data_IF_677738947681
#
_entry.id   IF_677738947681
#
_cell.length_a   1.000
_cell.length_b   1.000
_cell.length_c   1.000
_cell.angle_alpha   90.00
_cell.angle_beta   90.00
_cell.angle_gamma   90.00
#
_symmetry.space_group_name_H-M   'P 1'
#
loop_
_entity.id
_entity.type
_entity.pdbx_description
1 polymer ?
#
# COMPACT_ATOMS: atom_id res chain seq x y z
N UNK A 1 -9.62 -1.10 -16.81
CA UNK A 1 -8.14 -1.38 -16.08
C UNK A 1 -7.38 -1.81 -17.42
N UNK A 2 -6.18 -0.92 -17.65
CA UNK A 2 -5.52 -1.78 -18.06
C UNK A 2 -4.27 -2.71 -17.11
N UNK A 3 -3.92 -4.22 -17.38
CA UNK A 3 -2.98 -5.00 -16.94
C UNK A 3 -2.20 -5.34 -17.83
N UNK A 4 -0.84 -6.27 -17.91
CA UNK A 4 -0.42 -6.66 -18.42
C UNK A 4 0.19 -8.14 -17.42
N UNK A 5 0.22 -8.97 -18.22
CA UNK A 5 -0.29 -10.66 -17.81
C UNK A 5 0.68 -11.14 -18.38
N UNK A 6 1.78 -12.06 -18.08
CA UNK A 6 2.70 -13.18 -18.52
C UNK A 6 2.93 -14.93 -17.77
N UNK A 7 2.87 -15.45 -18.71
CA UNK A 7 2.40 -17.01 -18.42
C UNK A 7 4.44 -17.32 -18.12
N UNK A 8 4.12 -18.30 -16.99
CA UNK A 8 5.41 -18.96 -16.86
C UNK A 8 5.74 -19.74 -18.04
N UNK A 9 7.12 -20.51 -18.70
CA UNK A 9 7.21 -20.71 -19.84
C UNK A 9 7.14 -22.58 -19.24
N UNK A 10 7.52 -22.77 -18.63
CA UNK A 10 7.83 -24.44 -18.02
C UNK A 10 6.94 -24.47 -16.59
N UNK A 11 5.74 -25.51 -16.92
CA UNK A 11 4.86 -25.47 -15.79
C UNK A 11 4.46 -26.71 -14.91
N UNK A 12 4.80 -27.29 -13.83
CA UNK A 12 4.03 -27.80 -13.09
C UNK A 12 3.38 -27.27 -11.74
N UNK A 13 3.77 -26.57 -10.99
CA UNK A 13 3.13 -25.64 -10.25
C UNK A 13 2.83 -24.16 -10.27
N UNK A 14 2.35 -23.60 -11.43
CA UNK A 14 1.97 -21.99 -11.57
C UNK A 14 1.03 -21.63 -10.67
N UNK A 15 1.95 -20.84 -10.27
CA UNK A 15 1.76 -19.48 -9.12
C UNK A 15 0.59 -18.19 -9.69
N UNK A 16 0.28 -17.96 -8.81
CA UNK A 16 -0.47 -16.49 -9.56
C UNK A 16 0.26 -15.29 -8.98
N UNK A 17 0.81 -14.59 -8.87
CA UNK A 17 1.63 -13.44 -8.78
C UNK A 17 0.78 -12.10 -9.24
N UNK A 18 0.37 -11.09 -8.32
CA UNK A 18 0.00 -10.03 -8.60
C UNK A 18 1.10 -8.86 -7.78
N UNK A 19 1.94 -8.00 -8.76
CA UNK A 19 2.58 -6.71 -8.26
C UNK A 19 2.29 -5.66 -8.84
N UNK A 20 2.39 -4.85 -7.19
CA UNK A 20 1.70 -3.66 -7.50
C UNK A 20 2.94 -2.51 -6.80
N UNK A 21 2.87 -1.32 -7.74
CA UNK A 21 3.81 -0.32 -7.17
C UNK A 21 3.11 0.58 -6.36
N UNK A 22 3.56 2.04 -5.98
CA UNK A 22 3.25 2.86 -4.72
C UNK A 22 3.11 4.11 -5.69
N UNK A 23 2.64 5.23 -4.71
CA UNK A 23 3.02 6.66 -4.79
C UNK A 23 2.56 7.54 -5.20
N UNK A 24 1.68 8.63 -4.25
CA UNK A 24 0.39 9.31 -4.59
C UNK A 24 0.97 10.05 -5.50
N UNK A 25 0.47 9.67 -7.14
CA UNK A 25 0.47 10.34 -8.09
C UNK A 25 1.40 9.43 -9.15
N UNK A 26 1.96 8.61 -8.74
CA UNK A 26 1.84 7.55 -10.02
C UNK A 26 0.93 6.62 -10.27
N UNK A 27 1.05 6.12 -11.69
CA UNK A 27 -0.03 5.54 -12.22
C UNK A 27 -1.32 4.58 -11.04
N UNK A 28 -0.36 3.45 -10.14
CA UNK A 28 -0.70 2.73 -9.44
C UNK A 28 -1.95 3.61 -8.12
N UNK A 29 -1.90 4.96 -7.52
CA UNK A 29 -2.80 5.11 -7.02
C UNK A 29 -4.24 5.46 -7.80
N UNK A 30 -4.17 6.19 -8.49
CA UNK A 30 -5.56 6.37 -9.35
C UNK A 30 -5.98 4.60 -9.58
N UNK A 31 -5.27 3.72 -10.44
CA UNK A 31 -5.14 2.41 -10.31
C UNK A 31 -6.34 1.78 -9.57
N UNK A 32 -5.86 1.93 -8.48
CA UNK A 32 -6.47 0.71 -7.13
C UNK A 32 -8.08 1.37 -6.88
N UNK A 33 -7.91 2.87 -6.56
CA UNK A 33 -9.52 3.22 -6.11
C UNK A 33 -10.11 3.73 -7.39
N UNK A 34 -9.48 4.08 -8.72
CA UNK A 34 -11.11 4.68 -9.54
C UNK A 34 -10.91 3.76 -10.84
N UNK A 35 -9.59 3.33 -11.01
CA UNK A 35 -9.32 1.83 -12.34
C UNK A 35 -10.04 0.69 -11.92
N UNK A 36 -9.24 -0.03 -11.08
CA UNK A 36 -9.27 -1.26 -10.57
C UNK A 36 -10.61 -1.70 -10.07
N UNK A 37 -11.51 -0.67 -9.55
CA UNK A 37 -12.63 -0.87 -8.53
C UNK A 37 -12.32 -2.21 -7.60
N UNK A 38 -11.29 -2.47 -7.28
CA UNK A 38 -10.58 -3.32 -6.01
C UNK A 38 -11.44 -2.63 -4.60
N UNK A 39 -11.71 -1.56 -4.12
CA UNK A 39 -12.15 -0.64 -3.36
C UNK A 39 -12.96 0.51 -3.48
N UNK A 40 -14.34 0.84 -2.85
CA UNK A 40 -14.97 2.30 -2.79
C UNK A 40 -15.19 2.30 -1.39
N UNK A 41 -14.69 3.46 -0.88
CA UNK A 41 -15.39 3.76 0.66
C UNK A 41 -16.09 4.35 0.77
N UNK A 42 -17.16 3.42 1.50
CA UNK A 42 -18.46 3.77 1.60
C UNK A 42 -18.14 5.21 3.08
N UNK A 43 -19.57 6.07 2.71
CA UNK A 43 -19.46 6.91 3.62
C UNK A 43 -19.15 6.97 5.44
N UNK A 44 -19.26 5.85 5.55
CA UNK A 44 -19.30 5.24 6.84
C UNK A 44 -18.06 4.36 7.35
N UNK A 45 -16.93 4.17 6.09
CA UNK A 45 -15.71 3.20 6.11
C UNK A 45 -15.83 1.65 5.73
N UNK A 46 -16.80 1.02 5.61
CA UNK A 46 -17.36 -0.35 5.47
C UNK A 46 -16.54 -0.55 3.97
N UNK A 47 -15.63 -0.91 4.21
CA UNK A 47 -15.55 -2.14 2.33
C UNK A 47 -16.60 -2.52 1.63
N UNK A 48 -17.38 -2.43 0.58
CA UNK A 48 -18.67 -2.95 0.03
C UNK A 48 -18.00 -4.14 -0.96
N UNK A 49 -18.54 -4.91 -1.07
CA UNK A 49 -18.72 -6.11 -2.50
C UNK A 49 -19.00 -5.23 -3.85
N UNK A 50 -17.81 -4.66 -4.42
CA UNK A 50 -18.16 -4.19 -5.64
C UNK A 50 -18.11 -5.73 -7.05
N UNK A 51 -19.69 -5.75 -7.60
CA UNK A 51 -19.93 -6.37 -8.57
C UNK A 51 -19.03 -6.69 -9.62
N UNK A 52 -18.23 -5.85 -9.90
CA UNK A 52 -17.15 -5.20 -11.34
C UNK A 52 -15.96 -5.23 -10.70
N UNK A 53 -15.75 -5.93 -9.11
CA UNK A 53 -14.13 -5.57 -9.11
C UNK A 53 -13.01 -6.26 -10.10
N UNK A 54 -11.59 -5.82 -10.27
CA UNK A 54 -10.56 -6.15 -11.19
C UNK A 54 -10.49 -7.54 -10.68
N UNK A 55 -10.25 -8.57 -9.65
CA UNK A 55 -10.36 -9.65 -9.15
C UNK A 55 -10.96 -10.64 -9.91
N UNK A 56 -12.31 -10.41 -9.61
CA UNK A 56 -13.62 -11.17 -10.06
C UNK A 56 -13.66 -10.94 -11.79
N UNK A 57 -13.28 -10.17 -12.09
CA UNK A 57 -13.24 -9.94 -13.56
C UNK A 57 -11.47 -10.87 -14.18
N UNK A 58 -10.85 -10.82 -13.59
CA UNK A 58 -9.55 -11.44 -14.28
C UNK A 58 -9.44 -12.80 -13.56
N UNK A 59 -10.14 -13.35 -13.12
CA UNK A 59 -10.38 -14.97 -12.61
C UNK A 59 -11.41 -15.91 -13.54
N UNK A 60 -12.66 -14.93 -13.82
CA UNK A 60 -13.52 -15.15 -14.88
C UNK A 60 -13.10 -15.12 -16.42
N UNK A 61 -11.68 -14.42 -16.83
CA UNK A 61 -11.42 -14.45 -17.55
C UNK A 61 -10.38 -15.59 -18.12
N UNK A 62 -9.34 -15.73 -16.94
CA UNK A 62 -8.51 -16.96 -16.55
C UNK A 62 -8.68 -17.57 -15.42
N UNK A 63 -10.29 -17.99 -15.85
CA UNK A 63 -10.21 -19.54 -14.79
C UNK A 63 -9.35 -20.41 -15.02
N UNK A 64 -8.38 -21.13 -15.69
CA UNK A 64 -7.47 -21.78 -15.20
C UNK A 64 -6.94 -21.49 -13.89
N UNK A 65 -6.65 -20.05 -13.63
CA UNK A 65 -5.70 -20.10 -12.36
C UNK A 65 -6.94 -19.60 -10.87
N UNK A 66 -7.93 -20.02 -11.17
CA UNK A 66 -8.61 -19.75 -9.50
C UNK A 66 -8.14 -20.93 -8.32
N UNK A 67 -7.56 -22.14 -9.38
CA UNK A 67 -7.23 -22.88 -8.63
C UNK A 67 -5.35 -23.27 -7.79
N UNK A 68 -5.16 -22.14 -8.46
CA UNK A 68 -3.76 -21.84 -8.16
C UNK A 68 -3.26 -21.02 -6.94
N UNK A 69 -1.76 -20.84 -6.05
CA UNK A 69 -1.38 -20.78 -4.97
C UNK A 69 -1.09 -19.03 -5.37
N UNK A 70 -2.16 -18.28 -4.80
CA UNK A 70 -2.61 -16.95 -4.91
C UNK A 70 -1.14 -16.35 -3.96
N UNK A 71 -0.33 -14.97 -4.96
CA UNK A 71 0.51 -14.16 -3.47
C UNK A 71 0.09 -12.77 -4.65
N UNK A 72 0.18 -11.94 -3.62
CA UNK A 72 0.26 -10.18 -3.56
C UNK A 72 1.44 -9.76 -2.91
N UNK A 73 1.88 -9.10 -3.98
CA UNK A 73 3.33 -8.09 -4.10
C UNK A 73 3.49 -7.00 -4.13
N UNK A 74 4.14 -5.67 -3.42
CA UNK A 74 4.46 -4.98 -4.38
C UNK A 74 5.35 -4.19 -3.47
N UNK A 75 5.80 -2.56 -3.69
CA UNK A 75 6.40 -1.78 -3.06
C UNK A 75 6.09 -0.27 -2.74
N UNK A 76 6.68 0.13 -1.31
CA UNK A 76 6.39 1.70 -1.15
C UNK A 76 5.26 1.46 -0.74
N UNK A 77 4.29 2.36 -1.45
CA UNK A 77 2.94 2.99 -0.96
C UNK A 77 1.63 1.76 -0.89
N UNK A 78 2.16 0.66 -1.87
CA UNK A 78 1.33 -0.38 -2.29
C UNK A 78 1.24 -1.17 -1.23
N UNK A 79 1.96 -1.08 -0.18
CA UNK A 79 1.83 -2.00 1.02
C UNK A 79 -0.11 -1.82 1.86
N UNK A 80 -0.39 -0.19 1.55
CA UNK A 80 -1.41 0.22 1.91
C UNK A 80 -2.89 -1.10 1.21
N UNK A 81 -2.28 -0.88 -0.17
CA UNK A 81 -3.65 -1.32 -1.25
C UNK A 81 -3.46 -2.89 -0.60
N UNK A 82 -1.91 -3.98 -0.39
CA UNK A 82 -1.72 -5.13 -0.41
C UNK A 82 -2.84 -5.75 1.02
N UNK A 83 -2.58 -4.66 1.93
CA UNK A 83 -3.14 -5.28 3.21
C UNK A 83 -4.24 -5.11 3.31
N UNK A 84 -5.47 -3.81 2.85
CA UNK A 84 -6.57 -3.95 2.84
C UNK A 84 -7.05 -5.35 1.66
N UNK A 85 -6.54 -5.47 0.41
CA UNK A 85 -6.59 -6.74 -0.43
C UNK A 85 -6.62 -8.15 0.26
N UNK A 86 -5.55 -8.56 0.78
CA UNK A 86 -5.24 -9.61 1.41
C UNK A 86 -6.62 -9.76 2.59
N UNK A 87 -7.15 -8.88 3.69
CA UNK A 87 -7.57 -9.04 4.65
C UNK A 87 -9.21 -8.97 4.12
N UNK A 88 -9.34 -8.31 2.82
CA UNK A 88 -10.68 -8.65 2.30
C UNK A 88 -10.72 -10.10 1.08
N UNK A 89 -9.66 -10.30 0.69
CA UNK A 89 -9.99 -12.09 0.36
C UNK A 89 -9.84 -12.85 1.56
N UNK A 90 -9.13 -12.54 2.36
CA UNK A 90 -9.05 -13.89 3.95
C UNK A 90 -10.23 -13.73 4.12
N UNK A 91 -11.04 -12.44 4.30
CA UNK A 91 -12.70 -12.46 5.15
C UNK A 91 -13.68 -13.42 3.83
N UNK A 92 -13.29 -12.41 3.00
CA UNK A 92 -14.46 -13.44 1.50
C UNK A 92 -14.19 -14.75 1.71
N UNK A 93 -13.32 -15.27 1.61
CA UNK A 93 -12.83 -17.13 1.93
C UNK A 93 -13.91 -17.48 2.54
N UNK A 94 -13.70 -16.77 4.07
CA UNK A 94 -13.85 -17.56 5.20
C UNK A 94 -15.68 -17.19 5.31
N UNK A 95 -15.96 -16.50 4.68
CA UNK A 95 -17.69 -16.05 4.42
C UNK A 95 -18.13 -16.87 3.64
N UNK A 96 -17.08 -17.27 2.83
CA UNK A 96 -18.03 -18.51 1.44
C UNK A 96 -18.45 -17.24 0.28
N UNK A 97 -17.71 -15.53 0.39
CA UNK A 97 -18.22 -14.84 -0.33
C UNK A 97 -17.02 -14.52 -1.79
N UNK A 98 -17.55 -14.32 -2.50
CA UNK A 98 -17.00 -13.97 -3.92
C UNK A 98 -16.62 -14.95 -4.66
N UNK A 99 -15.32 -14.75 -5.18
CA UNK A 99 -14.37 -16.07 -5.78
C UNK A 99 -13.51 -16.85 -5.30
N UNK A 100 -13.12 -17.76 -4.46
CA UNK A 100 -12.20 -18.37 -3.52
C UNK A 100 -10.95 -18.48 -3.93
N UNK A 101 -10.10 -17.10 -3.45
CA UNK A 101 -8.71 -17.09 -4.07
C UNK A 101 -8.25 -18.22 -3.20
N UNK A 102 -6.75 -19.09 -3.34
CA UNK A 102 -5.96 -19.92 -2.76
C UNK A 102 -4.69 -18.93 -2.31
N UNK A 103 -5.09 -17.88 -1.42
CA UNK A 103 -3.97 -16.83 -0.75
C UNK A 103 -2.96 -17.62 0.15
N UNK A 104 -1.94 -17.22 -0.50
CA UNK A 104 -1.14 -18.47 0.23
C UNK A 104 -0.03 -17.54 1.02
N UNK A 105 0.22 -16.00 0.59
CA UNK A 105 0.96 -15.42 0.99
C UNK A 105 1.11 -13.72 0.82
N UNK A 106 1.63 -12.75 1.16
CA UNK A 106 2.00 -11.70 0.54
C UNK A 106 3.27 -10.88 0.74
N UNK A 107 3.92 -9.85 0.05
CA UNK A 107 5.01 -9.43 -0.04
C UNK A 107 5.53 -8.03 -0.08
N UNK A 108 5.81 -7.21 0.95
CA UNK A 108 5.95 -6.11 0.80
C UNK A 108 7.11 -4.95 1.05
N UNK A 109 7.80 -4.73 -0.01
CA UNK A 109 8.86 -3.92 -0.28
C UNK A 109 9.07 -2.35 0.30
N UNK A 110 10.02 -2.32 0.94
CA UNK A 110 10.19 -0.41 1.24
C UNK A 110 9.35 -0.10 1.49
N UNK A 111 7.76 -0.98 2.00
CA UNK A 111 6.71 0.25 2.37
C UNK A 111 6.44 0.89 3.79
N UNK A 112 5.92 2.05 3.54
CA UNK A 112 5.67 2.75 4.48
C UNK A 112 4.62 2.21 5.37
N UNK A 113 4.88 1.44 6.54
CA UNK A 113 4.53 0.71 7.55
C UNK A 113 4.02 1.32 8.38
N UNK A 114 4.71 1.70 9.37
CA UNK A 114 4.74 2.95 10.44
C UNK A 114 5.51 3.95 10.64
N UNK A 115 4.36 5.31 10.10
CA UNK A 115 5.39 6.43 9.78
C UNK A 115 6.10 6.72 11.34
N UNK A 116 5.20 6.72 12.48
CA UNK A 116 6.08 7.05 13.86
C UNK A 116 7.63 6.50 14.07
N UNK A 117 7.59 5.40 13.94
CA UNK A 117 9.13 4.34 13.40
C UNK A 117 9.94 5.02 12.81
N UNK A 118 9.29 5.30 11.60
CA UNK A 118 9.64 4.98 10.02
C UNK A 118 10.82 6.59 9.76
N UNK A 119 9.93 7.60 9.82
CA UNK A 119 10.26 8.63 10.29
C UNK A 119 10.88 9.89 11.10
N UNK A 120 11.36 8.96 12.07
CA UNK A 120 12.25 8.95 13.10
C UNK A 120 13.65 8.29 12.74
N UNK A 121 14.07 7.25 11.94
CA UNK A 121 14.82 6.50 11.65
C UNK A 121 15.47 7.51 10.48
N UNK A 122 14.80 8.14 9.77
CA UNK A 122 15.39 8.70 8.42
C UNK A 122 16.21 9.62 8.95
N UNK A 123 16.18 10.43 9.80
CA UNK A 123 17.46 11.50 9.99
C UNK A 123 18.38 10.71 10.78
N UNK A 124 18.41 9.90 11.32
CA UNK A 124 19.65 8.99 11.96
C UNK A 124 20.26 7.81 11.16
N UNK A 125 19.64 7.50 10.16
CA UNK A 125 20.29 6.79 8.75
C UNK A 125 21.01 8.04 7.62
N UNK A 126 20.36 8.69 7.48
CA UNK A 126 20.82 10.17 6.74
C UNK A 126 22.05 10.23 6.93
N UNK A 127 22.25 11.08 8.72
CA UNK A 127 23.43 11.22 9.27
C UNK A 127 24.86 9.83 9.10
N UNK A 128 23.91 8.79 9.61
CA UNK A 128 25.01 7.96 9.57
C UNK A 128 25.70 7.27 8.07
N UNK A 129 25.11 7.73 7.24
CA UNK A 129 25.44 7.55 5.81
C UNK A 129 25.91 8.93 5.31
N UNK A 130 26.46 9.91 6.52
CA UNK A 130 26.92 11.18 5.59
C UNK A 130 26.07 11.77 5.08
N UNK A 131 25.12 11.83 4.55
CA UNK A 131 24.04 12.89 3.62
C UNK A 131 23.63 13.85 4.05
N UNK A 132 23.37 14.14 5.33
CA UNK A 132 23.61 15.11 6.96
C UNK A 132 24.39 15.33 7.23
N UNK A 133 24.55 16.14 8.01
CA UNK A 133 25.48 16.75 8.83
C UNK A 133 24.55 17.03 10.38
N UNK A 134 25.45 17.11 11.70
CA UNK A 134 24.54 16.94 13.08
C UNK A 134 23.60 17.83 13.09
N UNK A 135 23.88 19.16 12.57
CA UNK A 135 23.36 20.40 13.01
C UNK A 135 22.07 20.23 12.04
N UNK A 136 21.90 19.58 10.78
CA UNK A 136 20.78 19.52 9.97
C UNK A 136 20.42 18.53 11.26
N UNK A 137 21.00 17.58 11.74
CA UNK A 137 19.77 16.27 12.68
C UNK A 137 19.58 16.74 13.47
N UNK A 138 20.31 17.75 14.34
CA UNK A 138 19.49 18.21 15.74
C UNK A 138 18.36 19.38 14.97
N UNK A 139 18.30 20.26 14.00
CA UNK A 139 17.28 20.70 13.87
C UNK A 139 16.05 20.50 13.38
N UNK A 140 16.19 19.14 12.70
CA UNK A 140 15.10 18.09 12.53
C UNK A 140 14.76 17.46 13.89
N UNK A 141 15.84 17.18 14.96
CA UNK A 141 15.17 16.63 15.92
C UNK A 141 14.48 17.64 16.89
N UNK A 142 14.64 18.98 16.44
CA UNK A 142 13.80 19.56 17.56
C UNK A 142 12.31 19.99 17.05
N UNK A 143 12.24 19.56 15.47
CA UNK A 143 10.95 19.57 15.07
C UNK A 143 10.05 18.32 15.41
N UNK A 144 10.59 17.37 15.71
CA UNK A 144 10.13 15.94 15.18
C UNK A 144 9.04 15.39 16.21
N UNK A 145 8.57 15.92 17.69
CA UNK A 145 7.52 15.59 18.28
C UNK A 145 7.09 15.87 18.10
N UNK A 146 6.53 17.39 17.16
CA UNK A 146 5.55 17.80 16.34
C UNK A 146 4.92 17.07 15.35
N UNK A 147 5.80 16.52 14.64
CA UNK A 147 5.36 15.62 13.43
C UNK A 147 4.82 14.31 14.20
N UNK A 148 5.41 13.81 15.20
CA UNK A 148 4.68 12.61 15.32
C UNK A 148 3.25 12.59 16.56
N UNK A 149 3.12 13.78 16.39
CA UNK A 149 2.01 14.49 17.44
C UNK A 149 1.09 14.35 15.97
N UNK A 150 1.51 15.17 15.13
CA UNK A 150 0.78 15.17 13.87
C UNK A 150 0.30 13.71 13.36
N UNK A 151 1.08 12.48 13.47
CA UNK A 151 0.80 11.23 12.46
C UNK A 151 -0.01 10.70 13.84
N UNK A 152 0.23 10.37 15.21
CA UNK A 152 -0.47 10.01 15.75
C UNK A 152 -1.55 10.54 15.80
N UNK A 153 -2.35 11.62 16.03
CA UNK A 153 -3.43 12.26 15.70
C UNK A 153 -4.23 11.97 14.12
N UNK A 154 -3.07 12.16 13.54
CA UNK A 154 -3.97 11.22 12.07
C UNK A 154 -4.48 9.87 12.02
N UNK A 155 -3.65 8.53 12.91
CA UNK A 155 -3.64 7.64 13.41
C UNK A 155 -5.08 7.40 13.68
N UNK A 156 -5.63 8.65 14.79
CA UNK A 156 -6.77 8.09 15.95
C UNK A 156 -7.86 9.05 15.57
N UNK A 157 -8.28 10.01 14.74
CA UNK A 157 -8.82 10.75 14.20
C UNK A 157 -8.89 10.70 12.44
N UNK A 158 -8.13 10.11 11.35
CA UNK A 158 -8.59 9.49 10.27
C UNK A 158 -8.63 9.98 9.05
N UNK A 159 -9.32 11.38 9.05
CA UNK A 159 -9.38 12.64 7.84
C UNK A 159 -9.44 13.47 7.64
N UNK A 160 -9.08 14.57 9.51
CA UNK A 160 -8.52 16.19 9.36
C UNK A 160 -7.60 16.17 9.28
N UNK A 161 -6.42 14.84 9.92
CA UNK A 161 -4.89 15.03 10.61
C UNK A 161 -4.05 14.92 9.31
N UNK A 162 -4.48 14.03 8.32
CA UNK A 162 -3.96 13.93 6.90
C UNK A 162 -3.25 14.79 6.24
N UNK A 163 -4.48 16.10 6.53
CA UNK A 163 -3.59 17.32 5.23
C UNK A 163 -3.27 18.21 5.96
N UNK A 164 -3.21 18.27 7.85
CA UNK A 164 -2.03 18.64 8.23
C UNK A 164 -0.38 18.42 8.47
N UNK A 165 -0.41 16.84 8.06
CA UNK A 165 0.43 15.94 8.05
C UNK A 165 1.56 16.53 7.00
N UNK A 166 0.40 16.27 6.16
CA UNK A 166 1.21 16.97 4.58
C UNK A 166 2.29 18.68 4.46
N UNK A 167 1.19 19.37 5.19
CA UNK A 167 1.49 21.06 5.46
C UNK A 167 3.07 20.87 6.26
N UNK A 168 2.73 20.00 7.37
CA UNK A 168 3.93 20.15 8.49
C UNK A 168 5.11 19.54 7.99
N UNK A 169 5.42 18.70 7.12
CA UNK A 169 6.83 18.47 6.75
C UNK A 169 7.50 19.58 5.86
N UNK A 170 8.59 19.51 6.89
CA UNK A 170 9.55 20.85 6.67
C UNK A 170 9.83 20.10 5.31
N UNK A 171 10.45 20.97 4.01
CA UNK A 171 11.49 21.02 3.09
C UNK A 171 12.84 20.49 3.37
N UNK A 172 13.14 19.13 3.10
CA UNK A 172 14.61 18.84 3.44
C UNK A 172 15.25 18.80 2.56
N UNK A 173 15.07 19.62 1.40
CA UNK A 173 15.62 20.35 -0.09
C UNK A 173 15.31 21.52 -0.73
N UNK A 174 16.18 22.65 -0.73
CA UNK A 174 15.67 23.66 -1.10
C UNK A 174 15.46 23.78 -2.25
N UNK A 175 14.16 24.13 -3.17
CA UNK A 175 14.63 24.53 -4.01
C UNK A 175 15.14 25.87 -4.74
N UNK A 176 16.95 25.29 -5.55
CA UNK A 176 17.01 25.91 -6.11
C UNK A 176 16.89 25.64 -7.60
#
# INVERSE_FOLDING_TARGET
>A
MFYLFFELQDSRKDLVVIWLIGGLGHSSELAVFYENRLFTIAKNLPLLWIEFSWDKAFFEEHSQFVDNDFYVTGESYARHYILAFVARVHRGNKANEGIHMKLKGFGIGNGLTNPQIQYKAYTGYALDMGIIEISDYDRVYTVFPVCEMAIRLCGTFGTHSLFLAWHTWPPLVGHS
#
